data_IF_128509894641
#
_entry.id   IF_128509894641
#
_cell.length_a   1.000
_cell.length_b   1.000
_cell.length_c   1.000
_cell.angle_alpha   90.00
_cell.angle_beta   90.00
_cell.angle_gamma   90.00
#
_symmetry.space_group_name_H-M   'P 1'
#
loop_
_entity.id
_entity.type
_entity.pdbx_description
1 polymer ?
#
# COMPACT_ATOMS: atom_id res chain seq x y z
N UNK A 1 2.13 -0.56 -9.33
CA UNK A 1 1.15 0.26 -9.79
C UNK A 1 0.83 0.61 -10.94
N UNK A 2 0.99 2.11 -11.07
CA UNK A 2 0.34 2.67 -12.40
C UNK A 2 0.60 2.03 -13.97
N UNK A 3 1.87 1.18 -14.17
CA UNK A 3 1.89 -0.06 -15.43
C UNK A 3 0.70 -0.88 -15.29
N UNK A 4 0.32 -1.43 -14.33
CA UNK A 4 -1.17 -2.42 -14.28
C UNK A 4 -2.14 -1.52 -14.07
N UNK A 5 -2.40 -0.51 -14.53
CA UNK A 5 -3.74 0.52 -14.19
C UNK A 5 -4.52 -0.11 -13.04
N UNK A 6 -3.60 0.14 -11.68
CA UNK A 6 -4.31 0.42 -10.16
C UNK A 6 -4.78 1.24 -9.38
N UNK A 7 -5.52 1.57 -8.85
CA UNK A 7 -5.44 2.70 -8.32
C UNK A 7 -5.01 2.45 -6.56
N UNK A 8 -4.57 3.52 -6.65
CA UNK A 8 -3.78 3.42 -4.99
C UNK A 8 -4.85 4.49 -4.55
N UNK A 9 -5.53 4.00 -3.30
CA UNK A 9 -6.66 5.22 -2.62
C UNK A 9 -6.04 5.61 -1.33
N UNK A 10 -4.98 4.91 -0.61
CA UNK A 10 -3.90 5.30 0.58
C UNK A 10 -2.42 5.01 0.75
N UNK A 11 -1.09 5.82 0.88
CA UNK A 11 0.15 5.30 1.27
C UNK A 11 -0.14 5.62 2.44
N UNK A 12 1.13 5.06 3.30
CA UNK A 12 1.65 5.68 4.45
C UNK A 12 2.88 4.50 4.31
N UNK A 13 3.54 5.28 5.15
CA UNK A 13 5.36 4.58 5.16
C UNK A 13 5.49 5.30 6.50
N UNK A 14 5.61 4.03 7.56
CA UNK A 14 6.54 4.41 8.77
C UNK A 14 8.04 4.52 8.64
N UNK A 15 8.71 5.73 9.49
CA UNK A 15 10.32 5.52 9.02
C UNK A 15 10.99 5.03 10.24
N UNK A 16 10.47 4.24 10.80
CA UNK A 16 11.15 3.23 12.15
C UNK A 16 11.85 2.48 11.14
N UNK A 17 11.06 1.65 10.43
CA UNK A 17 11.47 0.24 9.51
C UNK A 17 11.51 0.76 8.17
N UNK A 18 11.29 1.54 7.31
CA UNK A 18 11.64 1.45 6.27
C UNK A 18 10.46 0.97 5.39
N UNK A 19 9.06 0.92 6.26
CA UNK A 19 8.16 -0.22 5.44
C UNK A 19 7.18 0.86 4.86
N UNK A 20 6.21 0.46 3.53
CA UNK A 20 5.80 1.02 2.74
C UNK A 20 4.30 0.56 2.75
N UNK A 21 3.19 0.95 3.33
CA UNK A 21 2.04 0.62 3.22
C UNK A 21 1.14 1.12 2.56
N UNK A 22 0.43 0.25 1.34
CA UNK A 22 -0.86 1.07 0.74
C UNK A 22 -2.14 0.41 0.27
N UNK A 23 -3.08 0.86 0.37
CA UNK A 23 -4.49 0.81 0.22
C UNK A 23 -4.94 0.67 -1.69
N UNK A 24 -5.41 -0.89 -1.92
CA UNK A 24 -5.96 -0.48 -3.39
C UNK A 24 -7.66 -0.58 -3.11
N UNK A 25 -8.65 -1.26 -4.29
CA UNK A 25 -10.00 -1.18 -4.33
C UNK A 25 -9.35 -3.02 -4.00
N UNK A 26 -10.38 -4.27 -3.10
CA UNK A 26 -10.40 -5.54 -2.47
C UNK A 26 -10.56 -5.68 -4.62
N UNK A 27 -11.20 -5.74 -5.45
CA UNK A 27 -11.27 -5.63 -6.91
C UNK A 27 -9.98 -5.82 -7.88
N UNK A 28 -8.72 -5.33 -7.29
CA UNK A 28 -7.96 -5.42 -7.23
C UNK A 28 -6.58 -5.74 -7.09
N UNK A 29 -7.01 -6.41 -5.70
CA UNK A 29 -6.20 -6.94 -4.88
C UNK A 29 -4.81 -8.53 -5.56
N UNK A 30 -5.45 -8.92 -6.23
CA UNK A 30 -4.70 -10.35 -7.17
C UNK A 30 -3.85 -9.50 -7.92
N UNK A 31 -4.29 -8.51 -9.04
CA UNK A 31 -3.76 -7.80 -9.72
C UNK A 31 -2.14 -7.09 -9.16
N UNK A 32 -2.59 -6.16 -8.07
CA UNK A 32 -1.96 -5.28 -7.06
C UNK A 32 -0.76 -6.84 -6.58
N UNK A 33 -1.07 -7.86 -6.63
CA UNK A 33 0.16 -8.54 -6.00
C UNK A 33 0.45 -8.96 -7.34
N UNK A 34 0.39 -9.50 -7.79
CA UNK A 34 1.40 -10.34 -8.85
C UNK A 34 1.78 -8.79 -9.22
N UNK A 35 1.60 -7.63 -9.79
CA UNK A 35 2.16 -6.61 -10.23
C UNK A 35 3.63 -6.43 -9.20
N UNK A 36 3.16 -6.51 -7.86
CA UNK A 36 4.33 -6.69 -6.84
C UNK A 36 5.51 -7.50 -7.28
N UNK A 37 4.96 -8.96 -7.08
CA UNK A 37 6.26 -9.74 -7.35
C UNK A 37 6.44 -9.99 -8.63
N UNK A 38 5.91 -9.67 -9.34
CA UNK A 38 6.64 -9.49 -11.02
C UNK A 38 7.92 -8.16 -10.52
N UNK A 39 7.20 -7.14 -10.52
CA UNK A 39 8.25 -5.83 -10.00
C UNK A 39 9.78 -6.56 -9.15
N UNK A 40 9.28 -6.66 -8.20
CA UNK A 40 10.61 -6.98 -7.04
C UNK A 40 10.57 -8.43 -6.91
N UNK A 41 10.80 -9.28 -7.96
CA UNK A 41 10.64 -10.57 -7.75
C UNK A 41 12.60 -10.86 -7.69
N UNK A 42 13.48 -10.04 -7.61
CA UNK A 42 15.13 -10.22 -7.16
C UNK A 42 15.21 -10.37 -6.89
N UNK A 43 14.83 -9.34 -5.65
CA UNK A 43 14.79 -7.92 -4.64
C UNK A 43 14.21 -9.40 -3.49
N UNK A 44 13.02 -10.01 -3.93
CA UNK A 44 12.39 -11.21 -2.35
C UNK A 44 13.09 -12.35 -2.95
N UNK A 45 13.71 -12.39 -4.26
CA UNK A 45 14.75 -13.97 -4.37
C UNK A 45 15.74 -14.23 -3.08
N UNK A 46 16.38 -12.70 -3.34
CA UNK A 46 18.08 -12.37 -3.21
C UNK A 46 17.83 -12.38 -1.16
N UNK A 47 16.40 -12.10 -0.86
CA UNK A 47 16.01 -11.64 0.63
C UNK A 47 16.71 -10.18 1.35
N UNK A 48 16.49 -9.28 0.00
CA UNK A 48 16.34 -7.99 0.41
C UNK A 48 15.59 -7.16 0.56
N UNK A 49 14.38 -7.99 0.30
CA UNK A 49 12.70 -7.52 0.97
C UNK A 49 12.47 -8.85 1.45
N UNK A 50 11.54 -8.49 2.35
CA UNK A 50 10.70 -9.57 3.30
C UNK A 50 9.30 -9.84 2.40
N UNK A 51 8.77 -11.10 2.38
CA UNK A 51 7.76 -11.16 1.37
C UNK A 51 6.54 -10.45 1.63
N UNK A 52 5.63 -9.84 0.48
CA UNK A 52 4.89 -9.22 0.30
C UNK A 52 3.26 -9.58 1.18
N UNK A 53 3.06 -8.32 2.36
CA UNK A 53 2.30 -8.53 3.26
C UNK A 53 1.21 -8.39 2.56
N UNK A 54 -0.40 -9.22 2.47
CA UNK A 54 -1.42 -8.92 2.24
C UNK A 54 -2.74 -9.08 3.22
N UNK A 55 -3.42 -7.60 2.99
CA UNK A 55 -4.18 -7.64 4.40
C UNK A 55 -5.62 -7.28 3.28
N UNK A 56 -6.50 -8.24 3.58
CA UNK A 56 -7.93 -8.20 2.94
C UNK A 56 -8.70 -7.62 3.82
N UNK A 57 -10.30 -7.01 3.07
CA UNK A 57 -11.35 -6.56 3.64
C UNK A 57 -11.14 -5.91 4.43
N UNK A 58 -10.38 -5.26 4.45
CA UNK A 58 -10.02 -3.49 5.22
C UNK A 58 -11.20 -2.86 4.39
N UNK A 59 -11.23 -1.56 5.35
CA UNK A 59 -12.37 -0.01 5.26
C UNK A 59 -11.19 1.18 5.19
N UNK A 60 -11.19 2.08 4.77
CA UNK A 60 -10.73 3.59 5.21
C UNK A 60 -12.07 4.28 5.35
N UNK A 61 -11.62 4.47 6.60
CA UNK A 61 -12.42 5.55 7.21
C UNK A 61 -11.59 6.87 6.99
N UNK A 62 -11.86 8.11 6.72
CA UNK A 62 -11.96 9.84 6.31
C UNK A 62 -12.92 10.42 6.96
N UNK A 63 -12.20 11.19 8.61
CA UNK A 63 -12.94 12.44 8.97
C UNK A 63 -12.77 13.88 8.20
N UNK A 64 -13.41 14.59 7.36
CA UNK A 64 -13.26 15.79 6.79
C UNK A 64 -13.88 17.17 7.56
N UNK A 65 -13.40 18.04 8.50
CA UNK A 65 -13.39 19.28 8.85
C UNK A 65 -13.02 20.30 8.14
N UNK A 66 -13.67 20.98 7.80
CA UNK A 66 -13.75 22.56 7.00
C UNK A 66 -12.04 23.07 7.81
N UNK A 67 -10.90 23.05 7.07
CA UNK A 67 -9.35 23.48 7.89
C UNK A 67 -8.71 22.66 8.23
N UNK A 68 -8.84 21.01 7.70
CA UNK A 68 -7.49 20.46 8.35
C UNK A 68 -5.88 20.87 7.76
N UNK A 69 -5.58 21.35 8.52
CA UNK A 69 -4.19 21.62 9.03
C UNK A 69 -4.27 22.34 10.43
N UNK A 70 -4.94 21.11 11.52
CA UNK A 70 -4.81 21.65 12.76
C UNK A 70 -5.69 20.52 13.98
N UNK A 71 -5.12 19.24 13.29
CA UNK A 71 -5.58 17.91 14.18
C UNK A 71 -4.42 18.32 15.00
N UNK A 72 -4.68 19.39 16.28
CA UNK A 72 -4.24 18.97 17.81
C UNK A 72 -5.02 17.72 18.52
N UNK A 73 -4.88 16.87 19.17
CA UNK A 73 -5.72 16.09 19.81
C UNK A 73 -5.57 17.27 21.35
#
# INVERSE_FOLDING_TARGET
MSRARISVVLITQSSSEYSISFCVPQSDCVRAERAMQEEFYLELKEGLLEPLAVTERLAIISGGGDGMRTLRG
#
